data_IF_007337639912
#
_entry.id   IF_007337639912
#
_cell.length_a   1.000
_cell.length_b   1.000
_cell.length_c   1.000
_cell.angle_alpha   90.00
_cell.angle_beta   90.00
_cell.angle_gamma   90.00
#
_symmetry.space_group_name_H-M   'P 1'
#
loop_
_entity.id
_entity.type
_entity.pdbx_description
1 polymer ?
#
# COMPACT_ATOMS: atom_id res chain seq x y z
N UNK A 1 -7.34 -95.81 -37.71
CA UNK A 1 -6.57 -94.10 -37.39
C UNK A 1 -6.86 -93.67 -37.75
N UNK A 2 -7.89 -92.53 -36.90
CA UNK A 2 -7.53 -91.22 -37.39
C UNK A 2 -7.35 -90.09 -36.70
N UNK A 3 -6.10 -89.04 -37.11
CA UNK A 3 -5.64 -88.34 -36.48
C UNK A 3 -6.80 -86.35 -36.58
N UNK A 4 -7.11 -86.41 -35.16
CA UNK A 4 -7.64 -85.08 -35.11
C UNK A 4 -7.00 -83.88 -35.27
N UNK A 5 -6.72 -83.50 -36.36
CA UNK A 5 -5.80 -81.99 -35.97
C UNK A 5 -6.79 -81.20 -35.02
N UNK A 6 -6.39 -80.73 -33.69
CA UNK A 6 -7.19 -79.56 -33.24
C UNK A 6 -6.29 -78.02 -33.43
N UNK A 7 -6.75 -77.11 -34.38
CA UNK A 7 -6.17 -75.98 -34.16
C UNK A 7 -6.61 -74.73 -33.95
N UNK A 8 -5.57 -74.23 -32.44
CA UNK A 8 -6.13 -73.58 -31.45
C UNK A 8 -6.11 -72.59 -32.57
N UNK A 9 -7.20 -71.74 -32.08
CA UNK A 9 -6.95 -70.41 -33.07
C UNK A 9 -6.80 -68.98 -31.55
N UNK A 10 -5.62 -68.64 -31.55
CA UNK A 10 -5.03 -67.30 -30.82
C UNK A 10 -5.63 -66.05 -31.19
N UNK A 11 -6.73 -65.70 -30.63
CA UNK A 11 -7.31 -64.64 -30.46
C UNK A 11 -6.18 -63.29 -30.35
N UNK A 12 -5.50 -62.40 -30.73
CA UNK A 12 -4.96 -61.57 -30.28
C UNK A 12 -5.65 -59.94 -30.05
N UNK A 13 -6.14 -60.31 -28.85
CA UNK A 13 -6.60 -58.72 -28.14
C UNK A 13 -6.09 -57.55 -28.67
N UNK A 14 -5.99 -56.66 -29.32
CA UNK A 14 -5.07 -55.62 -28.87
C UNK A 14 -6.02 -54.46 -28.18
N UNK A 15 -5.36 -54.78 -27.31
CA UNK A 15 -5.53 -53.42 -26.06
C UNK A 15 -4.84 -52.07 -26.74
N UNK A 16 -5.95 -51.24 -27.54
CA UNK A 16 -5.56 -49.80 -27.68
C UNK A 16 -5.20 -49.27 -26.41
N UNK A 17 -4.35 -49.08 -26.16
CA UNK A 17 -3.96 -48.14 -24.76
C UNK A 17 -4.62 -46.55 -25.24
N UNK A 18 -5.28 -45.79 -25.34
CA UNK A 18 -5.71 -44.38 -25.79
C UNK A 18 -4.84 -43.41 -24.71
N UNK A 19 -3.82 -43.29 -24.48
CA UNK A 19 -3.14 -42.17 -23.82
C UNK A 19 -3.79 -40.55 -23.80
N UNK A 20 -5.37 -40.64 -22.86
CA UNK A 20 -5.51 -39.66 -22.64
C UNK A 20 -4.70 -38.29 -22.53
N UNK A 21 -4.06 -37.72 -23.70
CA UNK A 21 -3.25 -36.23 -23.21
C UNK A 21 -4.57 -35.44 -22.33
N UNK A 22 -4.17 -35.45 -21.13
CA UNK A 22 -4.90 -34.45 -20.48
C UNK A 22 -4.37 -33.16 -20.70
N UNK A 23 -4.53 -32.58 -21.94
CA UNK A 23 -4.61 -30.92 -21.69
C UNK A 23 -4.53 -30.22 -20.43
N UNK A 24 -3.72 -30.15 -19.49
CA UNK A 24 -3.66 -29.44 -18.69
C UNK A 24 -3.89 -28.02 -19.50
N UNK A 25 -4.97 -27.78 -19.38
CA UNK A 25 -5.21 -26.06 -19.85
C UNK A 25 -5.20 -25.53 -18.53
N UNK A 26 -3.37 -24.62 -18.70
CA UNK A 26 -2.64 -24.06 -17.70
C UNK A 26 -3.25 -22.75 -18.23
N UNK A 27 -4.51 -22.13 -18.36
CA UNK A 27 -5.04 -21.06 -18.48
C UNK A 27 -4.68 -20.44 -16.96
N UNK A 28 -3.70 -19.99 -16.56
CA UNK A 28 -3.47 -18.99 -15.41
C UNK A 28 -3.88 -17.63 -16.13
N UNK A 29 -5.16 -17.35 -15.39
CA UNK A 29 -5.59 -16.33 -15.09
C UNK A 29 -4.56 -15.79 -14.86
N UNK A 30 -3.77 -14.56 -15.54
CA UNK A 30 -3.11 -13.66 -14.93
C UNK A 30 -3.58 -12.80 -14.39
N UNK A 31 -3.68 -12.77 -13.17
CA UNK A 31 -3.52 -11.89 -11.99
C UNK A 31 -3.19 -10.29 -12.52
N UNK A 32 -4.18 -9.90 -12.52
CA UNK A 32 -3.70 -7.98 -12.94
C UNK A 32 -2.82 -7.86 -11.97
N UNK A 33 -1.89 -7.59 -11.84
CA UNK A 33 -1.34 -6.25 -11.26
C UNK A 33 -1.66 -5.41 -11.14
N UNK A 34 -1.38 -4.83 -9.71
CA UNK A 34 -1.97 -3.85 -8.84
C UNK A 34 -1.20 -2.67 -8.31
N UNK A 35 -1.41 -1.62 -8.47
CA UNK A 35 -0.33 -0.76 -7.47
C UNK A 35 -1.24 0.44 -6.93
N UNK A 36 -0.47 0.85 -5.87
CA UNK A 36 -0.94 2.10 -5.40
C UNK A 36 0.01 3.20 -5.29
N UNK A 37 -0.58 4.70 -5.44
CA UNK A 37 0.32 5.73 -5.32
C UNK A 37 -0.27 6.51 -4.04
N UNK A 38 0.66 6.90 -2.99
CA UNK A 38 0.24 7.93 -2.15
C UNK A 38 1.11 9.16 -2.52
N UNK A 39 0.14 10.46 -2.30
CA UNK A 39 0.86 11.37 -2.24
C UNK A 39 0.88 11.96 -0.92
N UNK A 40 2.22 11.79 -0.51
CA UNK A 40 3.07 12.22 0.95
C UNK A 40 2.49 13.95 1.07
N UNK A 41 3.01 14.33 2.58
CA UNK A 41 2.99 16.05 2.70
C UNK A 41 2.36 16.92 2.21
N UNK A 42 0.86 16.07 2.85
CA UNK A 42 -0.18 17.28 2.08
C UNK A 42 -0.66 17.87 3.49
N UNK A 43 -0.78 19.18 3.19
CA UNK A 43 -1.42 20.21 4.29
C UNK A 43 -0.07 21.35 4.75
N UNK A 44 0.63 21.55 4.06
CA UNK A 44 1.69 22.93 4.28
C UNK A 44 1.28 24.08 3.74
N UNK A 45 0.35 23.56 2.19
CA UNK A 45 0.52 25.11 0.79
C UNK A 45 -1.25 24.46 0.62
N UNK A 46 -1.75 25.68 0.29
CA UNK A 46 -2.92 25.82 -0.63
C UNK A 46 -2.53 24.93 -1.78
N UNK A 47 -1.52 25.11 -2.40
CA UNK A 47 -1.12 24.64 -3.91
C UNK A 47 -1.03 23.09 -4.13
N UNK A 48 -0.91 22.34 -2.91
CA UNK A 48 -1.25 20.57 -2.53
C UNK A 48 -2.44 20.46 -2.70
N UNK A 49 -3.28 21.26 -3.19
CA UNK A 49 -4.65 20.62 -3.43
C UNK A 49 -4.70 20.49 -5.01
N UNK A 50 -3.45 20.64 -5.83
CA UNK A 50 -3.68 20.61 -6.94
C UNK A 50 -2.97 18.89 -7.70
N UNK A 51 -2.97 18.44 -6.20
CA UNK A 51 -2.42 16.86 -6.31
C UNK A 51 -3.84 15.87 -6.61
N UNK A 52 -5.16 16.91 -6.00
CA UNK A 52 -6.02 15.83 -5.88
C UNK A 52 -7.16 16.21 -7.47
N UNK A 53 -6.20 16.77 -7.70
CA UNK A 53 -6.73 16.37 -9.60
C UNK A 53 -5.99 15.47 -9.98
N UNK A 54 -5.60 14.75 -9.56
CA UNK A 54 -4.61 13.33 -10.08
C UNK A 54 -5.82 12.38 -10.77
N UNK A 55 -5.85 11.87 -11.67
CA UNK A 55 -6.92 10.81 -11.86
C UNK A 55 -6.83 9.54 -11.53
N UNK A 56 -7.67 8.82 -11.18
CA UNK A 56 -7.72 7.56 -10.43
C UNK A 56 -8.00 7.48 -9.22
N UNK A 57 -7.42 6.51 -8.63
CA UNK A 57 -7.56 6.10 -7.36
C UNK A 57 -6.42 5.95 -6.43
N UNK A 58 -5.92 7.27 -6.35
CA UNK A 58 -4.58 7.78 -5.71
C UNK A 58 -4.99 8.03 -4.44
N UNK A 59 -4.09 7.77 -3.20
CA UNK A 59 -4.55 7.84 -1.86
C UNK A 59 -3.44 9.23 -1.44
N UNK A 60 -3.90 10.09 -0.71
CA UNK A 60 -3.48 10.97 -0.14
C UNK A 60 -3.37 11.05 1.05
N UNK A 61 -1.83 11.14 1.63
CA UNK A 61 -0.91 11.35 2.97
C UNK A 61 -1.16 12.54 3.83
N UNK A 62 -1.69 12.77 4.90
CA UNK A 62 -2.18 14.14 5.49
C UNK A 62 -1.07 14.47 6.57
N UNK A 63 -0.39 15.68 6.32
CA UNK A 63 0.28 15.75 7.62
C UNK A 63 -0.82 16.98 8.57
N UNK A 64 -1.13 15.93 9.91
CA UNK A 64 -1.79 16.59 11.12
C UNK A 64 -1.58 17.81 11.46
N UNK A 65 -2.46 18.61 11.72
CA UNK A 65 -1.87 20.16 12.56
C UNK A 65 -1.36 20.98 11.62
N UNK A 66 -1.51 20.89 10.15
CA UNK A 66 -1.27 21.95 9.34
C UNK A 66 -2.10 22.61 8.66
N UNK A 67 -1.66 24.10 8.05
CA UNK A 67 -2.40 25.27 7.78
C UNK A 67 -3.64 24.20 6.87
N UNK A 68 -3.62 23.86 5.85
CA UNK A 68 -4.82 23.10 4.52
C UNK A 68 -4.91 21.89 5.45
N UNK A 69 -4.29 20.66 5.55
CA UNK A 69 -4.17 19.56 6.46
C UNK A 69 -5.99 19.18 6.47
N UNK A 70 -6.44 19.84 6.88
CA UNK A 70 -7.99 18.79 7.28
C UNK A 70 -8.78 19.09 6.32
N UNK A 71 -8.94 20.92 5.45
CA UNK A 71 -9.53 20.93 4.67
C UNK A 71 -9.16 19.96 2.71
N UNK A 72 -7.99 20.14 3.51
CA UNK A 72 -7.75 18.75 2.07
C UNK A 72 -7.81 17.80 1.93
N UNK A 73 -7.73 16.97 3.12
CA UNK A 73 -8.47 15.44 3.51
C UNK A 73 -9.75 15.60 3.31
N UNK A 74 -10.76 16.51 3.62
CA UNK A 74 -12.34 16.54 3.10
C UNK A 74 -12.49 16.92 1.64
N UNK A 75 -11.61 17.50 1.27
CA UNK A 75 -11.58 17.10 -0.18
C UNK A 75 -11.64 15.97 -0.51
N UNK A 76 -10.48 15.16 -0.26
CA UNK A 76 -10.02 14.41 -1.15
C UNK A 76 -10.92 12.97 -0.46
N UNK A 77 -11.11 12.90 0.73
CA UNK A 77 -12.34 12.24 1.18
C UNK A 77 -13.72 12.15 0.27
N UNK A 78 -14.17 13.42 0.31
CA UNK A 78 -15.15 13.58 -0.88
C UNK A 78 -15.39 13.13 -2.20
N UNK A 79 -14.09 13.05 -2.32
CA UNK A 79 -13.68 12.55 -4.05
C UNK A 79 -13.24 11.02 -4.19
N UNK A 80 -14.22 10.21 -2.47
CA UNK A 80 -13.62 8.87 -2.80
C UNK A 80 -11.52 8.30 -2.86
N UNK A 81 -11.19 9.28 -2.17
CA UNK A 81 -9.58 9.07 -1.91
C UNK A 81 -9.23 8.24 -0.64
N UNK A 82 -8.54 7.08 -0.79
CA UNK A 82 -8.19 6.55 0.64
C UNK A 82 -7.27 7.75 1.26
N UNK A 83 -7.29 8.00 2.18
CA UNK A 83 -6.58 9.07 3.09
C UNK A 83 -6.02 8.13 4.42
N UNK A 84 -4.92 8.64 4.53
CA UNK A 84 -3.78 8.19 5.53
C UNK A 84 -3.31 9.24 6.53
N UNK A 85 -3.26 9.49 7.87
CA UNK A 85 -2.35 10.43 8.18
C UNK A 85 -0.76 10.05 8.05
N UNK A 86 -0.23 11.28 7.53
CA UNK A 86 1.27 11.49 7.70
C UNK A 86 2.34 12.01 8.93
N UNK A 87 2.57 10.77 9.85
CA UNK A 87 2.70 11.09 11.00
C UNK A 87 4.61 11.84 11.10
N UNK A 88 4.42 12.53 10.97
CA UNK A 88 6.12 13.39 11.61
C UNK A 88 6.84 11.83 12.74
N UNK A 89 7.71 11.66 12.64
CA UNK A 89 8.73 10.82 13.19
C UNK A 89 9.97 11.28 13.03
N UNK A 90 10.71 11.02 14.53
CA UNK A 90 12.28 11.02 14.60
C UNK A 90 12.72 10.71 13.56
N UNK A 91 14.09 11.56 12.75
CA UNK A 91 15.01 11.22 11.78
C UNK A 91 16.35 11.03 12.56
N UNK A 92 17.39 9.93 12.07
CA UNK A 92 18.55 10.28 12.41
C UNK A 92 19.44 11.76 12.08
N UNK A 93 19.06 12.12 11.22
CA UNK A 93 19.76 13.28 10.57
C UNK A 93 19.28 14.71 11.63
N UNK A 94 18.29 14.54 12.69
CA UNK A 94 17.94 15.76 13.75
C UNK A 94 16.91 16.72 13.55
N UNK A 95 16.51 16.67 12.06
CA UNK A 95 15.65 18.06 11.50
C UNK A 95 14.48 17.91 12.06
N UNK A 96 14.01 19.44 12.32
CA UNK A 96 12.54 19.78 13.33
C UNK A 96 11.32 19.09 12.64
N UNK A 97 10.70 18.40 13.34
CA UNK A 97 9.28 17.65 13.13
C UNK A 97 8.06 18.53 12.97
N UNK A 98 7.49 18.05 12.40
CA UNK A 98 6.23 18.92 12.67
C UNK A 98 5.22 19.00 13.63
N UNK A 99 4.20 19.64 13.64
CA UNK A 99 3.11 19.40 14.61
C UNK A 99 2.86 17.92 14.42
N UNK A 100 2.02 17.63 16.07
CA UNK A 100 1.94 15.96 16.10
C UNK A 100 3.00 15.10 15.94
N UNK A 101 4.24 15.27 16.52
CA UNK A 101 5.32 14.37 16.20
C UNK A 101 5.59 13.12 16.95
N UNK A 102 6.16 11.90 16.88
CA UNK A 102 6.53 11.15 17.41
C UNK A 102 7.84 11.28 17.81
N UNK A 103 8.32 11.24 19.06
CA UNK A 103 10.00 11.13 19.14
C UNK A 103 10.67 10.14 19.84
N UNK A 104 11.61 9.48 20.16
CA UNK A 104 12.62 8.26 20.75
C UNK A 104 12.04 8.39 22.61
N UNK A 105 11.97 9.62 23.25
CA UNK A 105 11.89 9.83 24.37
C UNK A 105 10.75 10.34 24.61
N UNK A 106 9.61 9.91 24.22
CA UNK A 106 8.40 9.48 24.03
C UNK A 106 7.91 8.54 25.23
N UNK A 107 7.05 8.91 25.84
CA UNK A 107 6.18 7.86 27.12
C UNK A 107 5.39 7.53 26.12
N UNK A 108 5.14 6.12 26.23
CA UNK A 108 3.21 5.28 25.36
C UNK A 108 2.01 6.44 25.92
N UNK A 109 1.59 7.35 26.57
CA UNK A 109 0.68 7.89 27.15
C UNK A 109 1.01 9.02 26.11
N UNK A 110 2.29 9.34 25.96
CA UNK A 110 3.02 10.62 25.29
C UNK A 110 2.23 10.56 23.31
N UNK A 111 2.90 8.86 23.04
CA UNK A 111 2.63 8.57 21.89
C UNK A 111 1.09 8.66 21.54
N UNK A 112 0.61 7.93 22.43
CA UNK A 112 -1.26 7.62 22.40
C UNK A 112 -1.73 8.65 21.52
N UNK A 113 -1.33 9.88 23.20
CA UNK A 113 -1.96 11.12 23.00
C UNK A 113 -2.20 11.75 21.42
N UNK A 114 -0.56 11.77 21.07
CA UNK A 114 -0.46 12.48 19.99
C UNK A 114 -1.20 11.96 18.55
N UNK A 115 -1.01 10.53 18.11
CA UNK A 115 -1.81 9.73 17.57
C UNK A 115 -3.24 9.98 17.50
N UNK A 116 -3.86 10.17 19.02
CA UNK A 116 -5.52 10.43 19.26
C UNK A 116 -5.93 12.13 18.43
N UNK A 117 -4.73 12.37 18.90
CA UNK A 117 -5.05 14.09 18.53
C UNK A 117 -5.35 13.99 16.83
N UNK A 118 -4.26 13.63 16.04
CA UNK A 118 -4.10 13.64 15.18
C UNK A 118 -5.63 13.06 14.23
N UNK A 119 -6.02 12.02 14.77
CA UNK A 119 -7.00 10.84 14.49
C UNK A 119 -8.38 12.07 14.34
N UNK A 120 -8.37 12.49 15.73
CA UNK A 120 -9.62 13.01 15.96
C UNK A 120 -9.59 14.85 14.88
N UNK A 121 -8.57 15.22 14.13
CA UNK A 121 -8.52 16.16 13.45
C UNK A 121 -8.79 15.37 12.19
N UNK A 122 -8.80 14.02 11.77
CA UNK A 122 -8.96 13.35 10.24
C UNK A 122 -9.41 12.33 10.86
N UNK A 123 -11.05 12.03 11.05
CA UNK A 123 -11.51 10.88 11.69
C UNK A 123 -11.55 9.82 10.60
N UNK A 124 -11.87 10.28 9.17
CA UNK A 124 -11.75 9.30 8.12
C UNK A 124 -10.39 8.71 7.89
N UNK A 125 -9.03 9.09 8.71
CA UNK A 125 -8.04 8.41 7.83
C UNK A 125 -8.05 6.78 7.93
N UNK A 126 -8.13 6.01 7.26
CA UNK A 126 -7.72 4.59 7.14
C UNK A 126 -6.71 3.99 7.79
N UNK A 127 -5.46 5.11 7.78
CA UNK A 127 -4.01 3.97 9.01
C UNK A 127 -3.31 5.45 8.69
N UNK A 128 -1.98 5.27 8.71
CA UNK A 128 -0.69 6.19 9.13
C UNK A 128 0.70 5.77 7.91
N UNK A 129 1.07 6.72 7.67
CA UNK A 129 2.64 6.43 7.46
C UNK A 129 3.40 7.30 7.81
N UNK A 130 5.11 7.15 8.05
CA UNK A 130 5.91 7.89 8.59
C UNK A 130 6.44 9.29 7.68
N UNK A 131 6.32 9.87 7.91
CA UNK A 131 6.44 11.16 7.74
C UNK A 131 8.35 11.52 8.47
N UNK A 132 8.93 11.19 7.37
CA UNK A 132 10.67 11.05 7.91
C UNK A 132 10.62 9.43 8.62
N UNK A 133 11.57 9.56 10.53
CA UNK A 133 10.94 8.44 10.82
C UNK A 133 12.28 7.77 10.86
N UNK A 134 13.51 7.86 10.17
CA UNK A 134 14.42 6.89 9.92
C UNK A 134 15.42 6.54 11.50
N UNK A 135 14.76 7.06 12.62
CA UNK A 135 15.12 6.77 13.77
C UNK A 135 14.30 6.26 14.71
N UNK A 136 13.30 6.47 14.73
CA UNK A 136 11.89 6.07 15.55
C UNK A 136 11.70 4.67 15.12
N UNK A 137 11.16 4.40 13.67
CA UNK A 137 10.97 3.46 12.77
C UNK A 137 11.87 2.02 13.07
N UNK A 138 13.33 2.40 14.00
CA UNK A 138 14.09 1.10 13.96
C UNK A 138 14.04 0.55 15.50
N UNK A 139 13.50 1.38 16.55
CA UNK A 139 13.26 1.16 18.07
C UNK A 139 11.83 0.39 18.05
N UNK A 140 12.07 -0.87 18.60
CA UNK A 140 10.71 -1.98 18.99
C UNK A 140 10.03 -1.24 19.69
N UNK A 141 10.36 -0.34 21.18
CA UNK A 141 9.59 -0.12 22.17
C UNK A 141 8.24 1.24 21.55
N UNK A 142 9.05 2.03 20.80
CA UNK A 142 7.99 3.62 20.52
C UNK A 142 6.99 2.72 19.36
N UNK A 143 7.63 2.07 18.38
CA UNK A 143 6.91 1.24 17.29
C UNK A 143 5.81 0.20 17.76
N UNK A 144 5.99 -0.45 19.05
CA UNK A 144 5.13 -1.39 19.69
C UNK A 144 3.80 -0.72 20.25
N UNK A 145 3.95 0.29 20.88
CA UNK A 145 3.18 1.42 21.33
C UNK A 145 2.26 2.31 20.07
N UNK A 146 2.91 2.63 19.41
CA UNK A 146 2.12 2.89 18.19
C UNK A 146 1.48 1.52 17.86
N UNK A 147 1.87 0.74 17.37
CA UNK A 147 0.90 -0.56 16.65
C UNK A 147 -0.15 -1.06 17.41
N UNK A 148 -0.10 -0.69 18.73
CA UNK A 148 -1.12 -0.94 19.79
C UNK A 148 -2.02 -0.20 19.07
N UNK A 149 -2.29 1.19 19.61
CA UNK A 149 -2.75 2.17 18.90
C UNK A 149 -3.82 1.75 18.15
N UNK A 150 -3.10 1.87 16.81
CA UNK A 150 -3.08 1.34 15.14
C UNK A 150 -4.48 -0.08 15.58
N UNK A 151 -3.89 -0.91 16.36
CA UNK A 151 -4.90 -2.31 16.48
C UNK A 151 -6.09 -1.98 17.38
N UNK A 152 -6.19 -0.89 18.17
CA UNK A 152 -7.19 -0.95 18.83
C UNK A 152 -8.32 -0.12 17.87
N UNK A 153 -7.72 0.51 17.02
CA UNK A 153 -8.50 1.62 16.24
C UNK A 153 -8.87 0.94 14.75
N UNK A 154 -8.18 -0.17 14.90
CA UNK A 154 -8.64 -1.43 13.53
C UNK A 154 -7.94 -0.30 12.03
N UNK A 155 -6.99 0.20 12.02
CA UNK A 155 -6.31 1.12 10.80
C UNK A 155 -5.06 0.62 10.41
N UNK A 156 -4.41 0.61 9.30
CA UNK A 156 -3.16 -0.25 8.37
C UNK A 156 -1.85 0.92 8.84
N UNK A 157 -0.82 0.36 8.92
CA UNK A 157 0.36 1.09 8.63
C UNK A 157 1.25 0.79 7.99
N UNK A 158 1.26 1.89 6.63
CA UNK A 158 2.52 2.21 5.69
C UNK A 158 3.50 2.41 6.46
N UNK A 159 4.61 1.50 5.68
CA UNK A 159 6.08 1.76 6.15
C UNK A 159 6.51 2.50 4.94
N UNK A 160 6.70 3.77 5.20
CA UNK A 160 7.29 4.59 3.99
C UNK A 160 8.93 4.20 3.82
N UNK A 161 9.87 3.44 4.35
CA UNK A 161 10.92 2.36 4.56
C UNK A 161 12.14 4.07 4.44
N UNK A 162 12.14 4.66 4.97
CA UNK A 162 12.89 5.54 5.42
C UNK A 162 14.23 5.13 6.00
N UNK A 163 14.33 3.96 6.53
CA UNK A 163 15.54 3.26 6.70
C UNK A 163 15.61 2.13 6.32
N UNK A 164 16.84 1.60 6.25
CA UNK A 164 16.67 -0.02 5.61
C UNK A 164 16.96 -0.72 7.16
N UNK A 165 16.91 -0.28 8.03
CA UNK A 165 17.13 -1.01 9.66
C UNK A 165 15.56 -0.75 10.34
N UNK A 166 14.47 -0.41 9.28
CA UNK A 166 12.99 -0.21 9.80
C UNK A 166 12.32 -1.43 10.29
N UNK A 167 12.10 -1.06 11.49
CA UNK A 167 11.22 -2.80 12.22
C UNK A 167 9.80 -2.34 12.45
N UNK A 168 9.40 -1.46 11.94
CA UNK A 168 7.95 -1.10 11.71
C UNK A 168 7.06 -2.02 11.12
N UNK A 169 7.26 -2.39 10.09
CA UNK A 169 6.54 -3.70 9.69
C UNK A 169 6.59 -4.88 10.47
N UNK A 170 7.76 -5.29 10.81
CA UNK A 170 7.73 -6.65 11.79
C UNK A 170 6.77 -6.48 13.09
N UNK A 171 7.03 -5.04 13.53
CA UNK A 171 6.46 -4.93 14.93
C UNK A 171 4.82 -4.63 14.74
N UNK A 172 4.55 -4.18 13.31
CA UNK A 172 3.28 -4.37 13.20
C UNK A 172 2.64 -5.52 13.24
N UNK A 173 3.21 -6.40 12.03
CA UNK A 173 2.54 -8.19 12.19
C UNK A 173 2.85 -8.53 13.21
N UNK A 174 3.54 -8.33 13.83
CA UNK A 174 3.35 -8.96 15.79
C UNK A 174 2.46 -8.87 16.24
N UNK A 175 1.83 -7.49 16.33
CA UNK A 175 0.92 -7.06 16.77
C UNK A 175 -0.82 -7.00 15.99
N UNK A 176 -0.71 -7.65 14.80
CA UNK A 176 -1.79 -8.25 14.24
C UNK A 176 -2.95 -6.74 13.46
N UNK A 177 -1.54 -5.73 13.13
CA UNK A 177 -2.11 -4.24 12.52
C UNK A 177 -1.50 -5.31 11.17
N UNK A 178 -2.49 -4.55 10.15
CA UNK A 178 -2.69 -4.42 8.48
C UNK A 178 -1.31 -3.48 8.21
N UNK A 179 -0.47 -4.22 7.16
CA UNK A 179 0.87 -3.55 6.99
C UNK A 179 1.30 -3.51 5.51
N UNK A 180 1.81 -2.59 5.28
CA UNK A 180 2.39 -2.18 3.68
C UNK A 180 3.38 -1.47 3.94
N UNK A 181 4.07 -1.32 2.45
CA UNK A 181 5.55 -0.98 2.59
C UNK A 181 6.11 -0.43 0.99
N UNK A 182 6.18 0.42 1.15
CA UNK A 182 6.65 1.31 -0.01
C UNK A 182 7.75 0.51 -0.78
N UNK A 183 7.39 0.62 -2.01
CA UNK A 183 8.41 0.25 -2.68
C UNK A 183 9.00 0.34 -3.57
N UNK A 184 8.96 2.23 -3.87
CA UNK A 184 9.22 3.04 -4.82
C UNK A 184 9.05 4.81 -4.14
N UNK A 185 10.08 5.47 -4.08
CA UNK A 185 10.17 6.99 -4.20
C UNK A 185 9.64 7.25 -5.59
N UNK A 186 8.93 7.98 -5.80
CA UNK A 186 8.90 8.22 -7.39
C UNK A 186 9.33 9.75 -7.78
N UNK A 187 10.10 10.07 -6.88
CA UNK A 187 10.39 12.43 -7.04
C UNK A 187 11.48 12.40 -5.75
N UNK A 188 12.24 11.52 -5.90
CA UNK A 188 13.38 11.79 -4.96
C UNK A 188 14.49 12.77 -5.27
N UNK A 189 13.92 13.13 -6.88
CA UNK A 189 14.76 14.07 -8.07
C UNK A 189 13.30 14.27 -8.90
N UNK A 190 13.20 15.95 -8.66
CA UNK A 190 12.27 16.64 -9.14
C UNK A 190 11.92 16.73 -10.86
N UNK A 191 13.13 15.86 -11.57
CA UNK A 191 13.06 15.87 -13.10
C UNK A 191 12.09 14.36 -13.73
N UNK A 192 11.58 14.92 -14.95
CA UNK A 192 10.59 14.08 -15.85
C UNK A 192 11.08 12.80 -15.95
N UNK A 193 12.71 13.07 -16.49
CA UNK A 193 13.18 11.23 -16.55
C UNK A 193 13.57 10.29 -15.70
N UNK A 194 13.85 11.34 -13.99
CA UNK A 194 13.56 10.23 -13.04
C UNK A 194 12.74 9.43 -12.58
N UNK A 195 11.00 10.54 -12.78
CA UNK A 195 10.20 10.09 -12.15
C UNK A 195 9.55 9.18 -12.90
N UNK A 196 9.58 9.41 -14.54
CA UNK A 196 9.39 8.31 -15.23
C UNK A 196 10.06 6.85 -15.16
N UNK A 197 11.28 7.34 -15.24
CA UNK A 197 12.54 5.94 -15.00
C UNK A 197 11.81 5.05 -13.34
N UNK A 198 11.19 5.79 -12.13
CA UNK A 198 10.65 4.81 -11.27
C UNK A 198 9.61 4.57 -11.87
N UNK A 199 8.67 5.43 -12.06
CA UNK A 199 7.59 5.15 -12.77
C UNK A 199 7.37 3.44 -13.30
N UNK A 200 8.33 3.30 -14.10
CA UNK A 200 8.97 2.03 -14.84
C UNK A 200 9.16 1.13 -14.20
N UNK A 201 10.12 1.22 -12.96
CA UNK A 201 10.50 0.47 -11.82
C UNK A 201 9.40 0.10 -10.73
N UNK A 202 8.33 0.90 -10.62
CA UNK A 202 6.98 0.27 -10.27
C UNK A 202 6.29 -0.10 -10.74
N UNK A 203 6.23 -0.43 -12.23
CA UNK A 203 4.80 -1.06 -12.69
C UNK A 203 6.03 -2.60 -13.08
N UNK A 204 7.20 -2.79 -13.20
CA UNK A 204 8.29 -3.88 -12.73
C UNK A 204 7.94 -4.72 -11.70
N UNK A 205 8.59 -3.97 -10.60
CA UNK A 205 8.23 -4.47 -9.16
C UNK A 205 6.25 -5.03 -8.77
N UNK A 206 6.12 -5.00 -9.40
CA UNK A 206 4.27 -5.08 -9.21
C UNK A 206 4.40 -6.25 -10.33
N UNK A 207 4.43 -6.04 -11.40
CA UNK A 207 4.80 -7.34 -11.89
C UNK A 207 5.15 -8.88 -11.81
N UNK A 208 6.41 -8.96 -11.32
CA UNK A 208 6.82 -9.86 -10.79
C UNK A 208 6.93 -9.77 -9.46
N UNK A 209 6.66 -9.39 -8.26
CA UNK A 209 6.11 -9.40 -7.01
C UNK A 209 5.09 -10.38 -6.77
N UNK A 210 5.47 -11.25 -5.70
CA UNK A 210 4.87 -12.59 -5.19
C UNK A 210 3.25 -12.26 -5.35
N UNK A 211 2.52 -10.77 -4.61
CA UNK A 211 1.67 -10.40 -4.45
C UNK A 211 1.22 -10.00 -5.70
N UNK A 212 1.61 -9.73 -6.63
CA UNK A 212 1.35 -8.26 -8.18
C UNK A 212 1.19 -7.15 -7.64
N UNK A 213 1.72 -6.89 -6.73
CA UNK A 213 1.54 -5.41 -6.10
C UNK A 213 2.66 -5.06 -5.43
N UNK A 214 2.70 -3.44 -5.76
CA UNK A 214 3.70 -2.67 -5.55
C UNK A 214 3.08 -1.10 -5.07
N UNK A 215 3.74 -0.81 -3.93
CA UNK A 215 3.28 0.94 -3.84
C UNK A 215 4.38 1.91 -3.98
N UNK A 216 4.15 2.80 -4.61
CA UNK A 216 4.98 4.17 -5.18
C UNK A 216 4.07 5.04 -3.68
N UNK A 217 5.34 6.02 -3.57
CA UNK A 217 5.22 7.40 -2.21
C UNK A 217 5.93 8.61 -3.27
N UNK A 218 5.12 9.24 -3.43
CA UNK A 218 6.03 10.76 -4.38
C UNK A 218 5.02 11.93 -2.84
N UNK A 219 5.26 13.27 -3.66
CA UNK A 219 5.02 14.24 -3.22
C UNK A 219 4.27 15.75 -3.77
N UNK A 220 3.45 16.52 -3.29
CA UNK A 220 2.59 17.16 -4.32
C UNK A 220 3.42 18.50 -5.43
N UNK A 221 4.89 17.68 -5.58
CA UNK A 221 5.35 18.94 -6.54
C UNK A 221 4.34 19.27 -7.53
N UNK A 222 4.74 20.33 -7.50
CA UNK A 222 3.89 20.95 -9.45
C UNK A 222 4.72 19.98 -10.71
N UNK A 223 5.77 19.77 -10.89
CA UNK A 223 6.20 18.42 -11.84
C UNK A 223 5.77 17.51 -11.57
N UNK A 224 6.19 17.04 -10.32
CA UNK A 224 5.71 15.26 -9.88
C UNK A 224 4.25 15.19 -10.24
N UNK A 225 3.21 16.19 -10.17
CA UNK A 225 1.52 15.85 -10.86
C UNK A 225 1.48 15.98 -12.11
N UNK A 226 2.25 17.15 -12.65
CA UNK A 226 1.99 16.99 -13.90
C UNK A 226 2.94 15.93 -14.83
N UNK A 227 3.95 14.87 -14.73
CA UNK A 227 4.09 14.11 -14.87
C UNK A 227 3.51 13.20 -14.58
N UNK A 228 2.96 12.66 -13.38
CA UNK A 228 1.92 11.23 -12.69
C UNK A 228 0.80 11.59 -13.85
N UNK A 229 0.28 13.01 -14.29
CA UNK A 229 -1.05 12.61 -15.03
C UNK A 229 -0.64 12.73 -16.28
N UNK A 230 0.73 12.41 -16.78
CA UNK A 230 0.82 11.85 -18.35
C UNK A 230 0.93 10.56 -18.49
N UNK A 231 1.21 10.23 -17.30
CA UNK A 231 2.38 8.46 -16.90
C UNK A 231 1.46 7.29 -16.46
N UNK A 232 0.01 8.16 -15.61
CA UNK A 232 -1.49 7.03 -15.04
C UNK A 232 -1.98 6.49 -16.66
N UNK A 233 -2.33 7.25 -17.44
CA UNK A 233 -2.91 6.30 -18.92
C UNK A 233 -2.50 5.19 -18.87
N UNK A 234 -0.57 5.47 -18.94
CA UNK A 234 -0.03 4.10 -19.43
C UNK A 234 -0.72 3.04 -18.65
N UNK A 235 -0.57 3.10 -17.77
CA UNK A 235 -0.69 1.88 -16.70
C UNK A 235 -2.30 0.80 -17.53
N UNK A 236 -3.44 1.23 -17.94
CA UNK A 236 -4.31 0.76 -18.74
C UNK A 236 -3.20 -0.38 -19.90
N UNK A 237 -2.09 0.61 -20.59
CA UNK A 237 -1.30 -0.39 -21.50
C UNK A 237 -0.83 -1.22 -21.29
N UNK A 238 -0.40 -1.09 -19.57
CA UNK A 238 0.65 -2.11 -18.93
C UNK A 238 -0.08 -3.18 -18.72
N UNK A 239 -1.37 -3.39 -18.97
CA UNK A 239 -2.27 -4.34 -18.14
C UNK A 239 -2.26 -4.18 -16.22
N UNK A 240 -1.98 -2.66 -15.53
CA UNK A 240 -1.81 -2.60 -14.31
C UNK A 240 -3.39 -1.82 -14.13
N UNK A 241 -4.08 -2.36 -12.93
CA UNK A 241 -4.75 -1.80 -12.04
C UNK A 241 -3.91 -0.24 -11.07
N UNK A 242 -4.69 0.84 -11.39
CA UNK A 242 -4.53 1.85 -10.12
C UNK A 242 -5.30 1.00 -9.03
N UNK A 243 -5.04 1.16 -7.80
CA UNK A 243 -6.52 0.61 -6.65
C UNK A 243 -5.28 2.04 -5.48
N UNK A 244 -7.20 2.20 -4.85
CA UNK A 244 -6.55 2.73 -3.19
C UNK A 244 -5.76 1.82 -2.45
N UNK A 245 -5.01 2.25 -1.87
CA UNK A 245 -3.89 1.56 -0.87
C UNK A 245 -5.11 0.48 0.56
N UNK A 246 -6.36 0.79 0.36
CA UNK A 246 -6.42 0.01 1.05
C UNK A 246 -7.57 -1.38 0.37
N UNK A 247 -7.42 -1.49 -0.96
CA UNK A 247 -7.28 -2.51 -2.02
C UNK A 247 -6.41 -3.36 -1.81
N UNK A 248 -5.02 -3.32 -1.95
CA UNK A 248 -3.73 -4.05 -1.68
C UNK A 248 -3.66 -4.70 -0.19
N UNK A 249 -4.61 -4.24 0.49
CA UNK A 249 -4.29 -5.02 1.78
C UNK A 249 -5.14 -6.50 1.33
N UNK A 250 -4.30 -7.83 2.33
CA UNK A 250 -5.20 -9.21 2.38
C UNK A 250 -6.92 -9.75 2.95
N UNK A 251 -6.65 -8.78 3.44
CA UNK A 251 -8.66 -8.27 3.81
C UNK A 251 -8.94 -6.85 3.67
N UNK A 252 -10.55 -6.37 2.96
CA UNK A 252 -10.52 -4.79 3.15
C UNK A 252 -10.86 -4.84 4.98
N UNK A 253 -10.34 -3.44 5.07
CA UNK A 253 -10.52 -3.15 6.45
C UNK A 253 -11.94 -2.50 6.48
N UNK A 254 -13.01 -2.59 7.99
CA UNK A 254 -14.45 -2.52 8.17
C UNK A 254 -14.21 -1.05 7.28
N UNK A 255 -15.57 -0.80 6.58
CA UNK A 255 -15.84 0.52 5.96
C UNK A 255 -16.22 1.55 7.14
N UNK A 256 -15.67 2.54 6.89
CA UNK A 256 -15.67 3.88 8.09
C UNK A 256 -16.76 4.48 8.28
N UNK A 257 -18.19 3.85 8.20
CA UNK A 257 -19.50 4.11 8.18
C UNK A 257 -20.11 3.57 9.71
N UNK A 258 -18.95 2.76 10.09
CA UNK A 258 -19.39 2.26 11.26
C UNK A 258 -18.74 2.77 12.90
N UNK A 259 -17.72 3.64 12.48
CA UNK A 259 -17.18 4.69 13.39
C UNK A 259 -17.75 5.38 14.24
N UNK A 260 -19.02 6.54 12.95
CA UNK A 260 -19.56 7.48 13.59
C UNK A 260 -20.81 7.04 14.08
N UNK A 261 -20.85 6.22 14.74
CA UNK A 261 -21.90 5.58 15.98
C UNK A 261 -21.95 4.90 17.05
N UNK A 262 -20.39 5.18 17.18
CA UNK A 262 -20.54 4.63 18.61
C UNK A 262 -19.83 5.75 19.37
N UNK A 263 -19.98 7.17 19.18
CA UNK A 263 -19.49 8.17 20.35
C UNK A 263 -20.67 9.15 21.08
N UNK A 264 -22.16 8.18 20.94
CA UNK A 264 -22.85 8.77 21.81
C UNK A 264 -23.52 7.50 22.91
N UNK A 265 -23.06 7.40 23.98
CA UNK A 265 -23.54 6.74 24.74
C UNK A 265 -22.34 7.42 26.41
#
# INVERSE_FOLDING_TARGET
VRCILIIFLIQYSSLSWAKSIAHHDHSRTQKIARIAIVIDDIGYRKTDSAALALPGNVTFSILPHTPFGKILAEQAHQNDHDILLHIPMEAENGKKLGPGALTVDMSEKKIRSSLKSSFNEIPFAIGINNHMGSKLTQLYKPMAWTMRYLKERNVLFLDSLTSRKSKAGRVARYFNVPELNRSVFLDNQLDEKYIKKQFLRLIRQAKNSRSNTAIAIAHPHPETVKVLKKLLPLLAKEHIALVPISQLLPMPLPTTDRLASVGND
#
